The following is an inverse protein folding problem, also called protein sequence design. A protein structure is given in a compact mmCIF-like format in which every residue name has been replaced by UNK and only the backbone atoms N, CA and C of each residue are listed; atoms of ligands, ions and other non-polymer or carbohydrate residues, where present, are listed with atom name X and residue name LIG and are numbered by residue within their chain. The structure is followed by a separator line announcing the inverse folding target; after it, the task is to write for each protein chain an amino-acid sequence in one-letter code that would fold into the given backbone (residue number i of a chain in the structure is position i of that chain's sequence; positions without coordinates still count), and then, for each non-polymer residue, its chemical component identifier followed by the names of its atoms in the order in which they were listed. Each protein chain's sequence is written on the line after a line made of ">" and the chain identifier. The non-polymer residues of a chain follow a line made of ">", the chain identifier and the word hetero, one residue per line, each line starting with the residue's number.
data_IF_663990996457
#
_entry.id   IF_663990996457
#
_cell.length_a   1.000
_cell.length_b   1.000
_cell.length_c   1.000
_cell.angle_alpha   90.00
_cell.angle_beta   90.00
_cell.angle_gamma   90.00
#
_symmetry.space_group_name_H-M   'P 1'
#
loop_
_entity.id
_entity.type
_entity.pdbx_description
1 polymer ?
#
# COMPACT_ATOMS: atom_id res chain seq x y z
N UNK A 1 -16.18 10.59 -42.85
CA UNK A 1 -14.59 11.31 -42.89
C UNK A 1 -14.44 12.33 -41.31
N UNK A 2 -14.43 12.00 -40.07
CA UNK A 2 -13.25 12.77 -38.81
C UNK A 2 -12.42 11.84 -38.30
N UNK A 3 -11.21 12.10 -38.45
CA UNK A 3 -10.30 11.57 -37.99
C UNK A 3 -10.46 11.39 -36.36
N UNK A 4 -10.37 10.42 -35.31
CA UNK A 4 -10.30 10.16 -34.40
C UNK A 4 -8.23 10.44 -34.42
N UNK A 5 -8.24 11.54 -34.25
CA UNK A 5 -6.89 11.58 -34.04
C UNK A 5 -6.05 11.08 -32.32
N UNK A 6 -6.06 9.43 -32.51
CA UNK A 6 -5.41 9.19 -31.17
C UNK A 6 -4.09 10.01 -30.67
N UNK A 7 -4.83 10.81 -29.58
CA UNK A 7 -3.53 11.22 -28.52
C UNK A 7 -2.64 9.87 -28.40
N UNK A 8 -1.29 10.10 -28.80
CA UNK A 8 -0.52 9.41 -28.03
C UNK A 8 0.16 9.90 -26.28
N UNK A 9 -0.76 10.04 -25.95
CA UNK A 9 0.10 10.15 -24.35
C UNK A 9 0.39 8.92 -23.96
N UNK A 10 0.86 7.90 -24.38
CA UNK A 10 1.68 6.98 -23.43
C UNK A 10 1.95 7.08 -22.04
N UNK A 11 1.04 6.62 -21.02
CA UNK A 11 1.03 6.89 -19.66
C UNK A 11 2.22 5.46 -19.49
N UNK A 12 3.70 5.79 -19.13
CA UNK A 12 4.09 5.16 -19.36
C UNK A 12 3.69 4.41 -17.84
N UNK A 13 4.23 2.71 -18.15
CA UNK A 13 4.10 1.91 -16.89
C UNK A 13 5.03 2.37 -15.84
N UNK A 14 4.93 2.68 -14.70
CA UNK A 14 5.98 3.27 -13.64
C UNK A 14 6.80 2.03 -13.71
N UNK A 15 8.37 2.31 -14.03
CA UNK A 15 8.91 0.98 -13.50
C UNK A 15 10.28 1.49 -13.05
N UNK A 16 11.09 0.14 -12.45
CA UNK A 16 11.96 -0.07 -11.88
C UNK A 16 13.16 1.33 -11.88
N UNK A 17 13.17 2.23 -10.29
CA UNK A 17 14.50 2.37 -10.13
C UNK A 17 15.67 1.67 -8.87
N UNK A 18 16.47 0.66 -9.33
CA UNK A 18 17.44 0.41 -8.65
C UNK A 18 18.16 1.31 -8.09
N UNK A 19 18.20 1.38 -6.60
CA UNK A 19 19.10 2.55 -5.87
C UNK A 19 19.97 2.14 -6.17
N UNK A 20 20.90 2.60 -6.73
CA UNK A 20 22.26 2.23 -7.69
C UNK A 20 23.04 1.14 -6.13
N UNK A 21 23.20 -0.37 -6.31
CA UNK A 21 23.94 -1.02 -5.63
C UNK A 21 25.53 -1.11 -6.65
N UNK A 22 26.48 -1.25 -5.91
CA UNK A 22 27.60 -0.94 -6.19
C UNK A 22 27.86 -2.50 -7.10
N UNK A 23 29.00 -1.88 -7.97
CA UNK A 23 29.74 -2.91 -8.77
C UNK A 23 30.41 -4.20 -8.38
N UNK A 24 29.17 -5.47 -7.82
CA UNK A 24 30.08 -6.68 -8.07
C UNK A 24 29.31 -7.47 -7.39
N UNK A 25 27.88 -8.12 -8.20
CA UNK A 25 27.92 -9.54 -8.23
C UNK A 25 27.22 -10.14 -9.30
N UNK A 26 27.76 -11.00 -10.08
CA UNK A 26 27.66 -11.52 -11.79
C UNK A 26 26.18 -12.78 -11.20
N UNK A 27 25.49 -11.85 -11.68
CA UNK A 27 24.33 -13.18 -11.72
C UNK A 27 24.30 -14.02 -13.05
N UNK A 28 24.43 -14.72 -12.78
CA UNK A 28 24.06 -16.21 -14.04
C UNK A 28 22.67 -15.83 -14.37
N UNK A 29 22.68 -15.87 -15.87
CA UNK A 29 21.23 -16.21 -16.59
C UNK A 29 20.52 -17.14 -16.34
N UNK A 30 19.63 -16.86 -15.14
CA UNK A 30 17.93 -17.63 -15.31
C UNK A 30 17.22 -16.75 -15.87
N UNK A 31 16.04 -17.28 -16.64
CA UNK A 31 14.85 -16.21 -17.27
C UNK A 31 14.29 -16.10 -15.82
N UNK A 32 14.37 -14.70 -15.51
CA UNK A 32 13.95 -14.04 -14.42
C UNK A 32 12.44 -13.61 -15.15
N UNK A 33 11.22 -13.44 -15.17
CA UNK A 33 10.30 -12.88 -15.63
C UNK A 33 10.39 -11.72 -15.05
N UNK A 34 11.21 -10.68 -15.72
CA UNK A 34 10.84 -9.21 -15.58
C UNK A 34 9.93 -8.48 -15.39
N UNK A 35 9.21 -8.24 -14.59
CA UNK A 35 7.73 -7.61 -14.22
C UNK A 35 8.08 -6.11 -14.60
N UNK A 36 7.57 -6.03 -15.83
CA UNK A 36 8.41 -4.70 -16.26
C UNK A 36 7.86 -3.25 -16.14
N UNK A 37 6.61 -3.61 -15.40
CA UNK A 37 6.32 -2.36 -14.44
C UNK A 37 5.82 -2.55 -12.84
N UNK A 38 5.57 -1.76 -12.10
CA UNK A 38 5.61 -2.03 -10.33
C UNK A 38 6.48 -1.83 -9.55
N UNK A 39 5.96 -1.57 -8.63
CA UNK A 39 6.99 -1.50 -7.41
C UNK A 39 7.34 -2.92 -6.91
N UNK A 40 8.05 -3.23 -6.91
CA UNK A 40 8.26 -4.86 -5.70
C UNK A 40 8.17 -4.60 -4.51
N UNK A 41 6.85 -5.45 -4.22
CA UNK A 41 6.40 -5.57 -2.83
C UNK A 41 7.28 -6.97 -2.44
N UNK A 42 7.20 -6.98 -1.19
CA UNK A 42 8.05 -8.06 -0.29
C UNK A 42 7.38 -7.99 1.37
N UNK A 43 6.75 -9.43 1.30
CA UNK A 43 5.96 -9.58 2.22
C UNK A 43 5.66 -11.15 2.64
N UNK A 44 5.28 -11.93 3.80
CA UNK A 44 4.67 -13.10 3.94
C UNK A 44 3.42 -13.51 4.73
N UNK A 45 2.48 -13.84 3.91
CA UNK A 45 1.11 -14.46 4.47
C UNK A 45 1.26 -14.66 5.59
N UNK A 46 1.73 -15.17 5.85
CA UNK A 46 1.68 -16.08 7.25
C UNK A 46 2.55 -15.84 8.38
N UNK A 47 3.91 -15.29 8.14
CA UNK A 47 4.78 -14.68 8.93
C UNK A 47 4.66 -13.06 9.28
N UNK A 48 4.35 -12.48 8.35
CA UNK A 48 4.15 -10.52 8.98
C UNK A 48 2.51 -10.17 8.19
N UNK A 49 1.61 -11.07 7.68
CA UNK A 49 0.47 -10.91 7.69
C UNK A 49 -0.28 -9.70 6.57
N UNK A 50 1.05 -9.04 6.00
CA UNK A 50 1.44 -7.70 4.87
C UNK A 50 2.21 -7.91 4.04
N UNK A 51 2.04 -7.09 2.66
CA UNK A 51 2.97 -6.82 2.13
C UNK A 51 3.02 -5.79 1.77
N UNK A 52 5.06 -4.94 1.90
CA UNK A 52 5.11 -3.83 1.80
C UNK A 52 5.95 -2.80 0.29
N UNK A 53 5.82 -1.90 0.07
CA UNK A 53 6.53 -1.14 -0.98
C UNK A 53 7.44 -0.17 -1.16
N UNK A 54 8.53 -0.46 -1.65
CA UNK A 54 9.44 0.80 -1.34
C UNK A 54 8.85 2.52 -1.95
N UNK A 55 9.07 3.42 -1.20
CA UNK A 55 8.57 4.74 -1.16
C UNK A 55 9.45 5.61 -1.00
N UNK A 56 9.60 6.15 -2.17
CA UNK A 56 10.50 7.46 -1.62
C UNK A 56 9.98 8.98 -1.14
N UNK A 57 9.98 9.49 -0.46
CA UNK A 57 9.38 10.29 0.45
C UNK A 57 10.48 11.57 0.73
N UNK A 58 10.22 12.91 0.44
CA UNK A 58 10.85 14.20 0.81
C UNK A 58 12.12 14.59 -0.08
N UNK A 59 12.13 16.00 0.29
CA UNK A 59 13.68 16.33 -0.65
C UNK A 59 14.71 16.78 0.32
N UNK A 60 16.05 15.82 0.28
CA UNK A 60 16.41 15.06 -0.73
C UNK A 60 15.60 13.90 -0.07
N UNK A 61 15.13 12.95 -0.66
CA UNK A 61 14.89 11.96 -1.05
C UNK A 61 15.26 11.06 -0.31
N UNK A 62 14.49 10.40 0.82
CA UNK A 62 14.46 8.75 1.44
C UNK A 62 13.39 7.89 1.22
N UNK A 63 14.04 6.51 1.48
CA UNK A 63 13.28 5.44 0.71
C UNK A 63 12.68 5.02 2.39
N UNK A 64 11.40 4.60 2.23
CA UNK A 64 10.10 3.65 3.25
C UNK A 64 9.51 2.92 2.74
N UNK A 65 9.48 1.60 3.53
CA UNK A 65 9.11 0.94 3.03
C UNK A 65 7.52 0.27 3.80
N UNK A 66 6.40 0.74 2.68
CA UNK A 66 4.42 1.35 3.67
C UNK A 66 4.10 -0.11 2.95
N UNK A 67 3.55 -0.75 4.30
CA UNK A 67 2.57 -1.77 4.08
C UNK A 67 1.82 -1.14 3.09
N UNK A 68 1.37 -2.33 1.79
CA UNK A 68 0.06 -1.49 0.93
C UNK A 68 -0.94 -1.71 1.12
N UNK A 69 -2.01 -1.05 1.54
CA UNK A 69 -3.54 -1.02 2.06
C UNK A 69 -4.33 -0.95 1.54
N UNK A 70 -5.64 -1.35 0.50
CA UNK A 70 -6.63 -1.32 0.25
C UNK A 70 -7.83 -0.92 0.65
N UNK A 71 -7.85 -1.30 2.35
CA UNK A 71 -8.73 -1.27 3.20
C UNK A 71 -8.83 0.07 3.70
N UNK A 72 -7.91 1.10 3.93
CA UNK A 72 -8.01 2.50 3.91
C UNK A 72 -7.42 3.45 2.88
N UNK A 73 -6.98 4.60 3.19
CA UNK A 73 -6.80 5.86 2.23
C UNK A 73 -5.39 6.81 2.57
N UNK A 74 -5.43 6.77 3.94
CA UNK A 74 -4.00 7.63 4.38
C UNK A 74 -3.14 6.75 4.29
N UNK A 75 -2.00 7.40 3.45
CA UNK A 75 -0.34 7.21 3.60
C UNK A 75 -0.43 7.53 5.45
N UNK A 76 0.36 7.08 5.95
CA UNK A 76 1.09 7.66 7.13
C UNK A 76 2.72 6.66 7.36
N UNK A 77 3.16 7.58 8.28
CA UNK A 77 4.79 6.92 8.74
C UNK A 77 5.36 7.89 9.98
N UNK A 78 5.82 6.92 10.89
CA UNK A 78 6.18 7.93 11.67
C UNK A 78 7.09 9.29 11.65
N UNK A 79 7.18 10.37 12.13
CA UNK A 79 7.80 11.55 12.42
C UNK A 79 9.06 11.25 13.31
N UNK A 80 10.27 12.23 13.13
CA UNK A 80 10.85 12.12 14.08
C UNK A 80 10.03 12.79 15.67
N UNK A 81 10.67 12.58 16.84
CA UNK A 81 10.20 13.58 17.77
C UNK A 81 9.27 12.57 18.10
N UNK A 82 8.24 11.39 17.45
CA UNK A 82 7.33 10.31 17.68
C UNK A 82 7.62 9.98 18.89
N UNK A 83 6.81 10.19 20.36
CA UNK A 83 7.07 9.68 21.23
C UNK A 83 6.73 8.54 21.49
N UNK A 84 6.04 7.70 20.65
CA UNK A 84 5.12 6.27 21.15
C UNK A 84 5.01 5.77 19.63
N UNK A 85 5.93 5.58 18.59
CA UNK A 85 6.14 5.02 17.84
C UNK A 85 7.20 3.42 17.70
N UNK A 86 6.56 2.99 17.04
CA UNK A 86 7.59 1.50 17.26
C UNK A 86 9.18 2.13 16.53
N UNK A 87 10.19 1.05 16.33
CA UNK A 87 11.58 0.89 15.85
C UNK A 87 11.34 -0.18 14.55
N UNK A 88 10.66 0.19 13.65
CA UNK A 88 10.34 -0.15 12.37
C UNK A 88 11.88 -0.89 11.75
N UNK A 89 12.03 -1.65 10.85
CA UNK A 89 13.00 -2.17 10.28
C UNK A 89 12.59 -2.56 8.83
N UNK A 90 13.31 -1.92 7.82
CA UNK A 90 13.35 -2.89 5.84
C UNK A 90 14.72 -2.36 6.17
N UNK A 91 15.12 -3.93 5.18
CA UNK A 91 16.72 -4.41 4.58
C UNK A 91 17.28 -4.10 6.33
N UNK A 92 18.70 -3.17 5.89
CA UNK A 92 19.54 -2.94 7.08
C UNK A 92 19.46 -1.53 7.69
N UNK A 93 17.97 -1.11 7.59
CA UNK A 93 17.34 0.48 8.18
C UNK A 93 16.79 -0.05 9.34
N UNK A 94 17.03 0.37 10.63
CA UNK A 94 16.21 0.11 11.45
C UNK A 94 15.72 1.77 12.23
N UNK A 95 14.41 1.99 13.05
CA UNK A 95 14.34 3.19 13.35
C UNK A 95 14.29 4.11 11.82
N UNK A 96 14.05 3.81 10.75
CA UNK A 96 13.51 4.86 9.78
C UNK A 96 12.22 6.11 10.48
N UNK A 97 12.33 7.14 10.85
CA UNK A 97 11.58 8.45 10.73
C UNK A 97 11.67 9.31 9.73
N UNK A 98 10.79 10.07 9.81
CA UNK A 98 10.51 10.99 8.47
C UNK A 98 10.72 12.27 8.94
N UNK A 99 11.54 13.01 8.48
CA UNK A 99 12.28 14.18 9.31
C UNK A 99 11.52 15.44 8.28
N UNK A 100 10.48 16.23 9.45
CA UNK A 100 10.02 17.48 8.24
C UNK A 100 10.75 18.58 8.08
N UNK A 101 11.66 18.55 9.16
CA UNK A 101 13.17 19.73 9.14
C UNK A 101 14.03 19.52 8.21
N UNK A 102 14.55 18.25 7.73
CA UNK A 102 15.47 17.74 6.87
C UNK A 102 14.76 17.67 5.28
N UNK A 103 13.93 18.14 5.48
CA UNK A 103 13.10 18.21 3.83
C UNK A 103 12.77 19.79 3.41
N UNK A 104 13.29 19.64 2.33
CA UNK A 104 13.39 21.13 1.76
C UNK A 104 11.90 21.09 1.18
N UNK A 105 10.98 20.23 0.94
CA UNK A 105 9.78 19.94 0.33
C UNK A 105 8.74 20.06 1.41
N UNK A 106 9.20 20.02 2.75
CA UNK A 106 7.81 19.61 3.67
C UNK A 106 6.88 20.82 3.86
N UNK A 107 6.09 20.85 4.03
CA UNK A 107 5.30 21.74 4.15
C UNK A 107 4.13 20.77 5.54
N UNK A 108 3.90 22.02 6.75
CA UNK A 108 2.68 21.49 7.28
C UNK A 108 1.28 21.88 7.11
N UNK A 109 0.21 20.61 6.70
CA UNK A 109 -0.77 21.15 6.46
C UNK A 109 -1.77 22.10 7.70
N UNK A 110 -1.94 23.39 7.52
CA UNK A 110 -2.44 24.17 7.87
C UNK A 110 -4.31 24.44 7.98
N UNK A 111 -4.86 24.39 9.22
CA UNK A 111 -6.20 24.21 9.10
C UNK A 111 -7.04 24.79 8.04
N UNK A 112 -6.60 26.14 8.16
CA UNK A 112 -7.56 27.29 7.07
C UNK A 112 -7.58 26.49 5.32
N UNK A 113 -6.45 25.50 5.41
CA UNK A 113 -5.85 25.11 3.93
C UNK A 113 -6.13 23.61 4.35
N UNK A 114 -7.44 22.99 4.25
CA UNK A 114 -7.34 21.50 4.62
C UNK A 114 -6.79 20.98 2.67
N UNK A 115 -6.69 19.41 2.72
CA UNK A 115 -5.78 18.82 1.72
C UNK A 115 -6.95 18.69 0.58
N UNK A 116 -6.96 19.07 -0.09
CA UNK A 116 -8.46 18.75 -1.24
C UNK A 116 -8.64 17.62 -1.07
N UNK A 117 -10.27 17.94 -1.40
CA UNK A 117 -11.08 16.82 -1.05
C UNK A 117 -11.54 16.94 0.62
N UNK A 118 -11.21 17.52 1.32
CA UNK A 118 -11.70 18.14 2.58
C UNK A 118 -11.94 19.40 2.87
N UNK A 119 -13.34 19.61 3.17
CA UNK A 119 -14.18 21.04 3.33
C UNK A 119 -13.01 21.90 4.68
N UNK A 120 -12.70 20.81 5.55
CA UNK A 120 -12.24 21.25 7.10
C UNK A 120 -11.39 19.99 7.62
N UNK A 121 -10.59 20.75 8.27
CA UNK A 121 -9.67 19.60 9.39
C UNK A 121 -10.76 18.96 10.31
N UNK A 122 -10.69 17.68 10.44
CA UNK A 122 -11.16 16.84 11.55
C UNK A 122 -10.99 17.22 12.85
N UNK A 123 -9.64 17.53 13.43
CA UNK A 123 -9.46 18.50 14.35
C UNK A 123 -8.02 19.10 14.10
N UNK A 124 -7.70 20.11 14.63
CA UNK A 124 -6.86 21.30 14.96
C UNK A 124 -5.93 20.91 15.95
N UNK A 125 -4.43 21.01 15.84
CA UNK A 125 -3.52 20.92 17.04
C UNK A 125 -2.64 21.72 17.06
N UNK A 126 -2.69 23.16 17.34
CA UNK A 126 -1.22 24.55 17.36
C UNK A 126 -1.38 24.85 15.85
N UNK A 127 -2.43 24.70 15.35
CA UNK A 127 -2.68 25.24 13.93
C UNK A 127 -2.79 23.96 12.68
N UNK A 128 -2.29 23.16 12.97
CA UNK A 128 -2.15 21.85 11.94
C UNK A 128 -3.13 20.88 12.33
N UNK A 129 -3.66 20.35 10.74
CA UNK A 129 -4.18 19.66 10.47
C UNK A 129 -4.14 18.26 11.10
N UNK A 130 -5.13 17.73 11.94
CA UNK A 130 -5.03 16.37 13.30
C UNK A 130 -5.35 15.35 12.92
N UNK A 131 -4.86 14.11 12.61
CA UNK A 131 -5.87 12.77 12.18
C UNK A 131 -5.80 12.04 13.18
N UNK A 132 -6.74 10.84 13.24
CA UNK A 132 -6.52 9.99 14.23
C UNK A 132 -7.20 8.80 13.43
N UNK A 133 -6.84 7.72 13.32
CA UNK A 133 -6.97 6.70 12.83
C UNK A 133 -7.27 4.99 13.01
N UNK A 134 -8.60 4.50 13.78
CA UNK A 134 -8.42 3.50 14.38
C UNK A 134 -8.45 2.58 13.12
N UNK A 135 -7.85 1.26 13.48
CA UNK A 135 -8.25 0.20 12.50
C UNK A 135 -8.82 -1.33 12.92
N UNK A 136 -9.66 -2.46 12.16
CA UNK A 136 -10.50 -2.68 12.54
C UNK A 136 -9.45 -4.39 13.77
N UNK A 137 -8.27 -4.69 13.72
CA UNK A 137 -7.39 -5.19 14.11
C UNK A 137 -7.52 -4.61 15.72
N UNK A 138 -7.82 -3.73 15.55
CA UNK A 138 -7.50 -2.88 17.33
C UNK A 138 -6.08 -2.02 17.49
N UNK A 139 -5.57 -1.43 16.50
CA UNK A 139 -4.44 -0.75 16.24
C UNK A 139 -5.27 0.77 16.32
N UNK A 140 -4.48 2.12 16.43
CA UNK A 140 -4.34 3.04 16.72
C UNK A 140 -3.09 3.71 15.80
N UNK A 141 -3.24 4.97 14.64
CA UNK A 141 -2.54 5.62 14.43
C UNK A 141 -2.88 7.38 14.67
N UNK A 142 -2.00 7.94 15.20
CA UNK A 142 -2.63 9.54 15.04
C UNK A 142 -1.65 10.46 14.82
N UNK A 143 -2.09 11.60 14.10
CA UNK A 143 -0.51 12.73 14.31
C UNK A 143 -1.18 13.91 13.40
N UNK A 144 -0.81 14.45 12.77
CA UNK A 144 -0.79 15.82 11.75
C UNK A 144 -0.33 15.48 10.69
N UNK A 145 -1.37 16.29 9.54
CA UNK A 145 -1.39 15.96 8.20
C UNK A 145 0.32 17.10 7.79
N UNK A 146 0.78 16.56 6.68
CA UNK A 146 2.16 17.04 5.99
C UNK A 146 1.70 16.76 4.75
N UNK A 147 2.11 17.82 3.78
CA UNK A 147 2.26 18.08 2.43
C UNK A 147 4.10 17.65 2.13
N UNK A 148 4.06 16.99 1.24
CA UNK A 148 5.48 17.07 0.80
C UNK A 148 5.88 16.10 -0.89
N UNK A 149 6.95 16.03 -1.00
CA UNK A 149 7.43 15.12 -2.18
C UNK A 149 7.46 14.07 -2.29
N UNK A 150 6.24 13.09 -2.94
CA UNK A 150 6.77 11.46 -3.15
C UNK A 150 7.22 11.13 -4.50
N UNK A 151 8.65 10.64 -4.88
CA UNK A 151 9.34 10.26 -5.99
C UNK A 151 8.89 9.20 -6.32
N UNK A 152 8.28 8.93 -7.86
CA UNK A 152 7.75 8.05 -8.54
C UNK A 152 9.54 7.43 -9.91
N UNK A 153 10.03 6.22 -10.19
CA UNK A 153 10.16 6.02 -11.30
C UNK A 153 9.33 5.72 -12.43
N UNK A 154 9.91 6.55 -13.61
CA UNK A 154 9.26 6.16 -14.68
C UNK A 154 10.18 6.15 -15.61
N UNK A 155 9.47 5.44 -16.90
CA UNK A 155 10.52 5.31 -18.45
C UNK A 155 10.94 6.90 -18.34
N UNK A 156 10.63 7.70 -18.35
CA UNK A 156 10.97 9.34 -18.47
C UNK A 156 11.80 9.44 -17.76
N UNK A 157 12.16 8.71 -16.51
CA UNK A 157 12.97 9.32 -15.86
C UNK A 157 11.98 9.72 -14.30
N UNK A 158 12.29 10.06 -13.01
CA UNK A 158 11.81 10.02 -11.99
C UNK A 158 11.19 11.21 -12.04
N UNK A 159 10.21 11.33 -10.83
CA UNK A 159 8.40 12.40 -11.03
C UNK A 159 8.80 12.46 -9.59
N UNK A 160 8.55 13.71 -8.67
CA UNK A 160 7.88 14.17 -7.75
C UNK A 160 6.63 14.64 -7.66
N UNK A 161 5.95 13.95 -6.91
CA UNK A 161 4.05 14.28 -6.59
C UNK A 161 3.86 14.69 -5.31
N UNK A 162 3.45 16.09 -5.15
CA UNK A 162 3.13 16.87 -4.36
C UNK A 162 1.92 16.01 -3.87
N UNK A 163 2.27 15.55 -2.41
CA UNK A 163 0.71 14.79 -1.66
C UNK A 163 0.47 15.15 -0.24
N UNK A 164 -0.19 15.05 0.25
CA UNK A 164 -0.68 14.88 1.87
C UNK A 164 -0.45 13.21 2.45
N UNK A 165 0.40 13.39 3.34
CA UNK A 165 0.35 12.10 4.17
C UNK A 165 0.07 12.06 6.06
N UNK A 166 0.24 11.43 6.79
CA UNK A 166 0.05 11.31 8.04
C UNK A 166 1.40 11.01 8.69
N UNK A 167 1.74 12.52 9.54
CA UNK A 167 3.05 11.97 9.94
C UNK A 167 2.43 11.99 11.67
N UNK A 168 2.88 10.57 12.05
CA UNK A 168 2.19 10.25 13.19
C UNK A 168 3.27 10.32 13.91
N UNK A 169 2.72 11.05 15.49
CA UNK A 169 3.29 10.95 16.46
C UNK A 169 2.70 9.62 17.58
N UNK A 170 1.68 9.15 17.15
CA UNK A 170 1.80 8.05 17.90
C UNK A 170 0.69 6.53 16.91
N UNK A 171 1.60 5.35 17.43
CA UNK A 171 1.23 4.30 17.39
C UNK A 171 0.84 3.40 18.33
N UNK A 172 -0.17 2.09 18.13
CA UNK A 172 -0.54 1.29 19.22
C UNK A 172 0.12 -0.05 18.65
N UNK A 173 -0.61 -1.08 18.96
CA UNK A 173 -1.09 -2.07 18.57
C UNK A 173 0.13 -2.83 17.48
N UNK A 174 -0.21 -3.22 16.48
CA UNK A 174 0.07 -4.27 15.21
C UNK A 174 1.15 -3.17 14.85
N UNK A 175 0.61 -1.94 14.49
CA UNK A 175 1.65 -0.84 14.21
C UNK A 175 2.82 -0.56 15.11
N UNK A 176 2.67 -0.02 15.80
CA UNK A 176 4.08 -0.37 17.20
C UNK A 176 5.03 -1.45 16.96
N UNK A 177 4.47 -2.85 16.43
CA UNK A 177 5.72 -3.78 16.52
C UNK A 177 5.69 -4.40 14.99
N UNK A 178 4.95 -3.82 14.22
CA UNK A 178 5.40 -3.65 12.61
C UNK A 178 6.68 -3.37 12.27
N UNK A 179 7.48 -4.62 11.33
CA UNK A 179 8.72 -4.39 10.70
C UNK A 179 8.79 -3.32 9.46
N UNK A 180 7.21 -3.11 8.61
CA UNK A 180 7.24 -2.04 7.82
C UNK A 180 7.57 -0.53 8.40
N UNK A 181 7.84 0.42 8.04
CA UNK A 181 8.03 1.76 8.25
C UNK A 181 6.49 2.78 8.39
N UNK A 182 5.82 1.88 8.38
CA UNK A 182 3.99 2.67 7.77
C UNK A 182 3.12 2.27 7.16
N UNK A 183 2.50 2.81 6.59
CA UNK A 183 1.18 2.02 5.63
C UNK A 183 1.41 3.02 4.50
N UNK A 184 0.75 2.89 3.18
CA UNK A 184 0.25 3.62 2.21
C UNK A 184 -1.25 2.92 1.88
N UNK A 185 -2.42 3.94 2.37
CA UNK A 185 -3.62 3.54 1.89
C UNK A 185 -3.93 3.52 0.59
N UNK A 186 -4.33 2.81 -0.22
CA UNK A 186 -5.04 2.60 -1.95
C UNK A 186 -6.36 2.78 -1.86
N UNK A 187 -7.32 2.67 -1.01
CA UNK A 187 -8.80 2.68 -1.39
C UNK A 187 -9.05 4.51 -1.23
N UNK A 188 -10.71 4.20 -2.07
CA UNK A 188 -11.34 5.51 -2.45
C UNK A 188 -11.52 6.48 -1.69
N UNK A 189 -11.51 6.18 0.08
CA UNK A 189 -11.95 7.17 0.82
C UNK A 189 -11.09 8.18 1.25
N UNK A 190 -12.14 9.55 1.44
CA UNK A 190 -11.17 10.86 1.27
C UNK A 190 -11.32 11.21 3.17
N UNK A 191 -11.43 10.36 3.79
CA UNK A 191 -11.44 10.68 4.74
C UNK A 191 -10.34 11.89 5.73
N UNK A 192 -9.23 11.81 4.73
CA UNK A 192 -7.92 12.77 5.29
C UNK A 192 -7.21 13.13 4.26
N UNK A 193 -7.91 13.07 3.32
CA UNK A 193 -7.72 13.42 2.00
C UNK A 193 -7.66 12.22 0.75
N UNK A 194 -7.16 12.61 -0.12
CA UNK A 194 -6.81 11.76 -1.13
C UNK A 194 -5.82 10.52 -0.90
N UNK A 195 -5.87 9.54 -1.36
CA UNK A 195 -4.82 8.65 -0.95
C UNK A 195 -3.63 9.34 -2.14
N UNK A 196 -2.40 8.28 -1.59
CA UNK A 196 -1.21 8.77 -2.80
C UNK A 196 -1.07 8.08 -4.30
N UNK A 197 -2.10 7.45 -4.63
CA UNK A 197 -2.64 7.03 -6.07
C UNK A 197 -3.19 8.18 -6.81
N UNK A 198 -4.31 8.68 -5.92
CA UNK A 198 -4.74 9.89 -6.37
C UNK A 198 -4.25 11.09 -6.71
N UNK A 199 -3.43 11.72 -5.88
CA UNK A 199 -2.36 12.17 -6.14
C UNK A 199 -1.26 12.15 -7.47
N UNK A 200 -0.75 11.10 -7.21
CA UNK A 200 -0.40 10.70 -8.51
C UNK A 200 -1.43 10.68 -9.97
N UNK A 201 -2.40 10.18 -9.72
CA UNK A 201 -2.85 10.15 -10.58
C UNK A 201 -3.34 11.39 -11.57
N UNK A 202 -3.58 12.24 -10.46
CA UNK A 202 -4.32 13.84 -11.07
C UNK A 202 -3.19 14.77 -11.27
N UNK A 203 -1.89 14.26 -10.81
CA UNK A 203 -0.49 15.34 -11.28
C UNK A 203 0.08 14.50 -12.41
N UNK A 204 -0.02 13.63 -12.90
CA UNK A 204 0.99 12.55 -13.86
C UNK A 204 -0.32 12.08 -15.28
N UNK A 205 -1.67 12.47 -14.91
CA UNK A 205 -2.65 11.90 -15.92
C UNK A 205 -2.40 10.28 -16.29
N UNK A 206 -1.57 9.84 -15.04
CA UNK A 206 -2.00 8.11 -15.13
C UNK A 206 -3.44 7.60 -15.04
N UNK A 207 -3.64 6.44 -15.81
CA UNK A 207 -4.81 5.69 -15.54
C UNK A 207 -4.92 5.36 -14.30
N UNK A 208 -6.59 5.58 -14.05
CA UNK A 208 -7.11 5.58 -12.90
C UNK A 208 -7.18 3.49 -12.53
N UNK A 209 -6.43 2.84 -12.43
CA UNK A 209 -6.23 1.51 -12.28
C UNK A 209 -4.81 1.17 -11.88
N UNK A 210 -5.01 0.19 -11.00
CA UNK A 210 -3.71 -0.37 -10.39
C UNK A 210 -4.06 -1.98 -9.97
N UNK A 211 -3.00 -2.91 -10.45
CA UNK A 211 -3.36 -3.94 -9.93
C UNK A 211 -1.90 -4.50 -8.71
N UNK A 212 -2.73 -5.36 -8.37
CA UNK A 212 -1.79 -6.02 -7.02
C UNK A 212 -1.72 -7.40 -7.80
N UNK A 213 -0.52 -8.29 -7.20
CA UNK A 213 -0.12 -9.41 -7.68
C UNK A 213 1.04 -9.99 -6.39
N UNK A 214 0.44 -10.96 -5.65
CA UNK A 214 1.31 -11.32 -4.56
C UNK A 214 1.29 -12.90 -4.82
N UNK A 215 2.38 -13.46 -4.34
CA UNK A 215 2.95 -14.92 -4.15
C UNK A 215 3.37 -14.57 -2.92
N UNK A 216 4.16 -16.18 -2.02
CA UNK A 216 4.00 -16.51 -0.80
C UNK A 216 4.73 -15.70 0.06
N UNK A 217 5.83 -14.84 -0.28
CA UNK A 217 6.84 -13.52 -0.04
C UNK A 217 7.44 -12.84 -0.52
N UNK A 218 6.81 -12.71 -2.30
CA UNK A 218 7.25 -11.33 -2.88
C UNK A 218 6.27 -11.16 -4.02
N UNK A 219 5.70 -10.01 -4.23
CA UNK A 219 4.87 -9.35 -4.86
C UNK A 219 4.64 -8.35 -5.77
N UNK A 220 4.01 -7.50 -6.27
CA UNK A 220 4.24 -6.41 -7.23
C UNK A 220 2.81 -5.49 -7.39
N UNK A 221 3.23 -4.61 -7.21
CA UNK A 221 2.24 -2.94 -7.21
C UNK A 221 2.56 -2.40 -8.22
N UNK A 222 1.38 -2.42 -8.90
CA UNK A 222 1.59 -1.61 -10.70
C UNK A 222 0.56 -0.07 -10.85
N UNK A 223 1.21 0.63 -10.72
CA UNK A 223 -0.40 2.09 -10.33
C UNK A 223 0.17 2.66 -11.84
N UNK A 224 -1.26 2.85 -12.68
CA UNK A 224 -1.21 3.04 -14.21
C UNK A 224 -0.68 1.48 -15.17
N UNK A 225 -1.70 1.12 -15.74
CA UNK A 225 -1.32 0.30 -16.59
C UNK A 225 -2.47 -0.39 -17.24
N UNK A 226 -2.46 -1.53 -18.16
CA UNK A 226 -3.29 -2.04 -18.79
C UNK A 226 -3.30 -3.97 -18.38
N UNK A 227 -4.21 -4.56 -18.10
CA UNK A 227 -4.49 -6.12 -17.51
C UNK A 227 -3.66 -7.15 -18.75
N UNK A 228 -2.38 -8.00 -18.34
CA UNK A 228 -1.94 -8.03 -19.74
C UNK A 228 -2.78 -9.38 -20.48
N UNK A 229 -3.14 -9.22 -21.66
CA UNK A 229 -3.80 -9.71 -22.27
C UNK A 229 -3.66 -11.20 -22.10
N UNK A 230 -2.53 -11.87 -21.79
CA UNK A 230 -2.81 -13.19 -21.85
C UNK A 230 -3.47 -13.36 -20.31
N UNK A 231 -3.75 -12.39 -19.34
CA UNK A 231 -4.66 -12.74 -17.82
C UNK A 231 -6.11 -12.28 -18.38
N UNK A 232 -6.87 -13.35 -18.48
CA UNK A 232 -8.33 -13.65 -18.92
C UNK A 232 -8.46 -13.06 -17.88
N UNK A 233 -9.15 -11.74 -17.72
CA UNK A 233 -9.02 -10.75 -16.04
C UNK A 233 -10.70 -11.11 -16.47
N UNK A 234 -11.79 -11.74 -15.34
CA UNK A 234 -13.36 -11.23 -15.56
C UNK A 234 -13.47 -9.98 -15.00
N UNK A 235 -14.25 -9.08 -15.07
CA UNK A 235 -14.02 -7.41 -14.45
C UNK A 235 -15.79 -7.79 -13.69
N UNK A 236 -15.61 -7.62 -12.46
CA UNK A 236 -16.98 -7.30 -11.48
C UNK A 236 -16.92 -6.25 -10.82
N UNK A 237 -18.21 -5.56 -11.19
CA UNK A 237 -18.19 -4.34 -10.53
C UNK A 237 -18.13 -4.28 -8.69
N UNK A 238 -17.73 -3.16 -8.19
CA UNK A 238 -17.51 -2.79 -6.99
C UNK A 238 -18.92 -2.19 -6.38
N UNK A 239 -19.33 -2.32 -4.93
CA UNK A 239 -20.52 -1.61 -4.62
C UNK A 239 -20.64 -0.82 -3.74
N UNK A 240 -19.25 -0.21 -3.54
CA UNK A 240 -18.51 0.69 -2.81
C UNK A 240 -18.11 1.69 -3.19
N UNK A 241 -18.37 2.96 -1.96
CA UNK A 241 -18.07 4.56 -2.67
C UNK A 241 -16.75 4.95 -2.10
N UNK A 242 -16.10 4.06 -0.99
CA UNK A 242 -14.53 4.51 -0.43
C UNK A 242 -13.82 3.30 -0.03
N UNK A 243 -14.36 2.09 -0.80
CA UNK A 243 -13.94 0.86 -0.52
C UNK A 243 -14.54 -0.29 -1.79
N UNK A 244 -13.67 -1.37 -1.77
CA UNK A 244 -13.57 -2.52 -2.73
C UNK A 244 -13.77 -3.45 -2.07
N UNK A 245 -15.78 -3.26 -2.20
CA UNK A 245 -16.92 -3.84 -1.84
C UNK A 245 -17.11 -4.82 -3.07
N UNK A 246 -16.80 -6.15 -3.46
CA UNK A 246 -17.48 -6.96 -4.24
C UNK A 246 -18.72 -8.27 -3.50
N UNK A 247 -19.42 -7.83 -3.99
CA UNK A 247 -20.92 -9.23 -3.75
C UNK A 247 -20.08 -10.82 -4.04
N UNK A 248 -20.22 -11.48 -3.11
CA UNK A 248 -19.68 -12.67 -3.41
C UNK A 248 -20.64 -13.95 -3.74
N UNK A 249 -21.07 -14.36 -5.14
CA UNK A 249 -22.30 -15.06 -5.62
C UNK A 249 -22.71 -16.43 -4.47
N UNK A 250 -20.69 -17.13 -5.01
CA UNK A 250 -20.88 -18.59 -3.98
C UNK A 250 -19.72 -19.25 -3.63
N UNK A 251 -19.55 -20.54 -2.44
CA UNK A 251 -18.08 -20.54 -2.22
C UNK A 251 -18.35 -22.14 -2.26
N UNK A 252 -17.69 -22.88 -3.15
CA UNK A 252 -17.60 -24.31 -3.04
C UNK A 252 -16.15 -24.67 -2.80
N UNK A 253 -16.88 -25.94 -1.64
CA UNK A 253 -15.58 -26.39 -0.63
C UNK A 253 -15.87 -28.57 -1.49
N UNK A 254 -14.49 -28.90 -2.54
CA UNK A 254 -14.55 -30.11 -2.45
C UNK A 254 -13.16 -30.82 -1.00
N UNK A 255 -13.98 -31.58 -0.76
CA UNK A 255 -13.17 -32.41 0.33
C UNK A 255 -12.31 -33.25 -0.59
N UNK A 256 -11.04 -32.99 -0.40
CA UNK A 256 -10.26 -34.02 -0.75
C UNK A 256 -9.80 -35.33 0.33
N UNK A 257 -10.56 -36.35 0.21
CA UNK A 257 -10.11 -37.51 0.52
C UNK A 257 -8.91 -37.88 0.05
N UNK A 258 -7.85 -37.79 0.70
CA UNK A 258 -6.84 -39.02 0.04
C UNK A 258 -7.38 -40.11 0.20
N UNK A 259 -7.38 -40.67 -1.23
CA UNK A 259 -7.65 -42.05 -1.52
C UNK A 259 -6.49 -43.10 -1.08
N UNK A 260 -6.35 -43.28 0.51
CA UNK A 260 -5.74 -44.29 0.85
C UNK A 260 -5.52 -44.87 2.34
N UNK A 261 -6.14 -44.78 3.58
CA UNK A 261 -6.31 -45.45 4.33
C UNK A 261 -7.97 -45.51 4.89
N UNK A 262 -8.44 -46.90 4.63
CA UNK A 262 -9.69 -47.97 5.71
C UNK A 262 -8.79 -48.36 6.83
N UNK A 263 -8.73 -46.93 7.59
CA UNK A 263 -9.17 -47.84 8.98
C UNK A 263 -10.45 -48.27 9.52
N UNK A 264 -11.09 -49.55 9.63
CA UNK A 264 -11.88 -50.11 10.76
C UNK A 264 -12.13 -49.16 11.48
N UNK A 265 -12.85 -48.55 12.28
CA UNK A 265 -12.99 -48.39 13.35
C UNK A 265 -14.29 -48.92 14.30
N UNK A 266 -14.10 -50.15 14.39
CA UNK A 266 -15.22 -50.87 15.07
C UNK A 266 -15.44 -50.00 16.18
N UNK A 267 -16.07 -49.54 16.58
CA UNK A 267 -16.30 -48.78 17.89
C UNK A 267 -17.99 -48.06 18.31
N UNK A 268 -18.85 -48.26 17.69
CA UNK A 268 -19.57 -47.48 18.01
C UNK A 268 -20.61 -48.35 19.38
N UNK A 269 -20.26 -48.24 20.59
CA UNK A 269 -21.02 -48.49 21.44
C UNK A 269 -22.39 -47.48 21.73
N UNK A 270 -23.74 -47.90 21.82
CA UNK A 270 -24.88 -47.51 21.91
C UNK A 270 -24.86 -47.33 23.02
N UNK A 271 -25.05 -45.94 23.81
CA UNK A 271 -25.76 -45.18 24.68
C UNK A 271 -27.32 -45.29 24.57
N UNK A 272 -27.54 -46.02 25.20
CA UNK A 272 -29.48 -45.49 25.76
C UNK A 272 -29.76 -44.72 26.89
N UNK A 273 -30.51 -44.02 26.54
CA UNK A 273 -31.06 -42.70 27.63
C UNK A 273 -31.80 -43.04 28.98
N UNK A 274 -31.49 -42.50 30.06
CA UNK A 274 -32.12 -42.57 31.29
C UNK A 274 -33.76 -42.19 31.50
N UNK A 275 -34.82 -43.68 31.75
CA UNK A 275 -36.13 -43.13 32.50
C UNK A 275 -36.21 -42.23 33.20
#
# INVERSE_FOLDING_TARGET
>A
MSNLTAHPHAVTPLSFVPVTRHPQQTLRRGRRMSLLPGWQMSGNLHTLGYFSAPVCLGSPSRQFDLIVDTGSALTALPCEGCPHCGSHKHGSVSGARFSEKASSTSEPVVCSRPPRGMSTCRSCDGGKCAYSVSYTEGSSIRGHLVYDSFWFGTELGNRAVRASFGCQTYESGLFYSQVADGITGMSQGQGYGPCLFDYLRDQTRAPNVFSICLSEEVGALVLGGTVPPDLKAEWVPYSGSSSYVVDLVDIRGSMLFEQGRRQSLRGARRLQPPG
#
